data_IF_872475136503
#
_entry.id   IF_872475136503
#
_cell.length_a   1.000
_cell.length_b   1.000
_cell.length_c   1.000
_cell.angle_alpha   90.00
_cell.angle_beta   90.00
_cell.angle_gamma   90.00
#
_symmetry.space_group_name_H-M   'P 1'
#
loop_
_entity.id
_entity.type
_entity.pdbx_description
1 polymer ?
#
# COMPACT_ATOMS: atom_id res chain seq x y z
N UNK A 1 -6.97 1.84 -36.62
CA UNK A 1 -6.47 2.05 -35.78
C UNK A 1 -7.24 1.07 -34.36
N UNK A 2 -6.49 1.03 -33.87
CA UNK A 2 -6.38 0.30 -32.65
C UNK A 2 -6.74 1.53 -31.06
N UNK A 3 -7.93 1.19 -30.99
CA UNK A 3 -8.18 2.08 -29.86
C UNK A 3 -7.34 2.07 -28.55
N UNK A 4 -6.84 0.99 -28.48
CA UNK A 4 -5.95 0.24 -27.08
C UNK A 4 -4.92 1.20 -27.00
N UNK A 5 -3.83 1.27 -28.04
CA UNK A 5 -2.63 2.15 -28.13
C UNK A 5 -1.62 1.26 -27.94
N UNK A 6 -1.79 -0.54 -28.14
CA UNK A 6 -1.21 -1.51 -27.37
C UNK A 6 -0.94 -1.41 -25.88
N UNK A 7 -1.02 -0.64 -25.00
CA UNK A 7 -1.08 -0.87 -23.79
C UNK A 7 -0.11 -1.54 -22.93
N UNK A 8 -0.32 -2.62 -22.82
CA UNK A 8 0.61 -3.83 -21.98
C UNK A 8 1.09 -4.39 -22.86
N UNK A 9 0.37 -4.91 -24.33
CA UNK A 9 0.92 -5.67 -25.37
C UNK A 9 1.53 -5.01 -26.11
N UNK A 10 2.01 -3.46 -25.75
CA UNK A 10 3.25 -3.05 -26.34
C UNK A 10 4.53 -2.77 -25.98
N UNK A 11 4.87 -3.44 -24.80
CA UNK A 11 5.98 -4.03 -24.43
C UNK A 11 6.50 -4.82 -24.72
N UNK A 12 8.15 -4.87 -24.82
CA UNK A 12 8.82 -6.28 -25.81
C UNK A 12 10.07 -6.09 -24.70
N UNK A 13 10.45 -7.39 -24.75
CA UNK A 13 11.72 -7.81 -24.24
C UNK A 13 12.90 -7.35 -25.09
N UNK A 14 13.87 -7.21 -24.67
CA UNK A 14 15.32 -7.22 -25.14
C UNK A 14 15.83 -8.17 -26.09
N UNK A 15 16.18 -7.64 -27.17
CA UNK A 15 16.58 -8.45 -28.20
C UNK A 15 14.83 -8.86 -29.42
N UNK A 16 14.18 -7.82 -29.21
CA UNK A 16 13.37 -7.84 -30.32
C UNK A 16 13.25 -6.97 -31.42
N UNK A 17 13.54 -7.50 -32.13
CA UNK A 17 14.07 -6.48 -34.02
C UNK A 17 13.01 -5.40 -33.88
N UNK A 18 13.47 -4.65 -34.55
CA UNK A 18 13.12 -3.22 -34.60
C UNK A 18 13.24 -2.69 -35.98
N UNK A 19 12.02 -2.78 -36.89
CA UNK A 19 12.42 -2.01 -38.36
C UNK A 19 11.75 -0.67 -38.47
N UNK A 20 12.68 0.21 -39.42
CA UNK A 20 11.92 1.81 -39.49
C UNK A 20 11.20 1.84 -40.58
N UNK A 21 9.88 2.30 -40.24
CA UNK A 21 8.79 2.72 -41.12
C UNK A 21 9.26 2.81 -42.13
N UNK A 22 10.50 3.79 -41.98
CA UNK A 22 10.95 4.97 -43.29
C UNK A 22 12.35 4.55 -43.40
N UNK A 23 13.13 4.74 -43.80
CA UNK A 23 14.39 4.19 -43.89
C UNK A 23 15.07 5.39 -44.73
N UNK A 24 16.04 6.37 -44.31
CA UNK A 24 16.97 6.89 -45.53
C UNK A 24 18.16 6.17 -45.81
N UNK A 25 18.96 6.81 -47.07
CA UNK A 25 19.69 5.97 -47.76
C UNK A 25 21.35 5.87 -46.74
N UNK A 26 22.33 4.87 -46.20
CA UNK A 26 23.47 5.10 -45.51
C UNK A 26 22.55 4.87 -43.92
N UNK A 27 21.50 5.15 -43.89
CA UNK A 27 21.22 3.86 -42.21
C UNK A 27 20.56 2.83 -42.46
N UNK A 28 21.42 1.83 -41.73
CA UNK A 28 20.50 0.62 -41.09
C UNK A 28 19.01 0.25 -40.58
N UNK A 29 18.33 0.04 -41.76
CA UNK A 29 17.11 -0.13 -41.39
C UNK A 29 16.12 -0.54 -40.50
N UNK A 30 17.04 -1.49 -39.65
CA UNK A 30 16.83 -2.53 -38.43
C UNK A 30 17.66 -2.52 -37.36
N UNK A 31 17.09 -2.48 -36.20
CA UNK A 31 18.12 -2.76 -35.06
C UNK A 31 17.64 -3.60 -34.04
N UNK A 32 17.99 -4.11 -32.66
CA UNK A 32 18.06 -4.51 -31.78
C UNK A 32 17.23 -4.04 -30.45
N UNK A 33 16.45 -3.86 -29.86
CA UNK A 33 16.45 -3.65 -28.40
C UNK A 33 17.43 -4.20 -27.33
N UNK A 34 18.00 -3.44 -26.81
CA UNK A 34 19.77 -3.95 -25.97
C UNK A 34 18.53 -3.87 -24.54
N UNK A 35 17.81 -2.97 -24.23
CA UNK A 35 16.95 -3.16 -23.08
C UNK A 35 15.75 -3.33 -23.52
N UNK A 36 15.01 -4.36 -22.33
CA UNK A 36 12.99 -3.86 -22.88
C UNK A 36 12.48 -3.23 -22.97
N UNK A 37 11.76 -2.94 -23.71
CA UNK A 37 10.33 -1.66 -23.56
C UNK A 37 9.72 -1.84 -22.42
N UNK A 38 9.25 -1.32 -21.63
CA UNK A 38 8.24 -1.55 -20.34
C UNK A 38 7.73 -0.11 -20.11
N UNK A 39 6.79 -0.88 -18.99
CA UNK A 39 5.59 1.09 -18.54
C UNK A 39 4.35 0.90 -20.01
N UNK A 40 4.54 0.06 -20.79
CA UNK A 40 3.17 -0.22 -21.72
C UNK A 40 1.75 -0.34 -20.30
N UNK A 41 0.99 0.24 -20.59
CA UNK A 41 -0.40 0.21 -19.69
C UNK A 41 -1.53 0.59 -20.31
N UNK A 42 -2.41 -0.33 -20.56
CA UNK A 42 -4.22 -0.50 -21.03
C UNK A 42 -4.52 0.98 -20.52
N UNK A 43 -5.09 1.44 -21.28
CA UNK A 43 -5.90 2.66 -21.28
C UNK A 43 -7.15 2.22 -20.16
N UNK A 44 -7.55 3.18 -19.26
CA UNK A 44 -7.96 2.45 -18.00
C UNK A 44 -10.02 2.74 -17.96
N UNK A 45 -9.95 2.21 -17.47
CA UNK A 45 -11.28 1.41 -17.26
C UNK A 45 -12.40 3.12 -17.30
N UNK A 46 -13.42 2.65 -17.78
CA UNK A 46 -14.15 4.08 -17.69
C UNK A 46 -14.66 3.79 -16.57
N UNK A 47 -14.97 3.26 -15.23
CA UNK A 47 -15.55 2.71 -14.27
C UNK A 47 -14.63 3.50 -13.28
N UNK A 48 -12.86 2.97 -13.45
CA UNK A 48 -12.26 3.45 -12.78
C UNK A 48 -11.75 4.89 -12.56
N UNK A 49 -12.16 5.19 -14.11
CA UNK A 49 -11.93 7.19 -14.16
C UNK A 49 -13.25 7.53 -13.75
N UNK A 50 -14.49 7.44 -13.15
CA UNK A 50 -15.56 7.50 -13.04
C UNK A 50 -15.25 7.93 -11.46
N UNK A 51 -15.22 6.59 -11.06
CA UNK A 51 -14.43 6.96 -9.86
C UNK A 51 -13.29 7.49 -9.29
N UNK A 52 -12.55 7.71 -9.45
CA UNK A 52 -11.24 8.63 -9.54
C UNK A 52 -12.36 10.56 -9.58
N UNK A 53 -12.60 10.32 -10.73
CA UNK A 53 -13.02 11.76 -10.53
C UNK A 53 -14.14 12.41 -9.39
N UNK A 54 -14.99 11.20 -9.62
CA UNK A 54 -15.76 11.48 -8.06
C UNK A 54 -15.06 11.82 -6.85
N UNK A 55 -13.87 10.76 -6.69
CA UNK A 55 -13.18 10.89 -5.32
C UNK A 55 -12.86 12.58 -5.68
N UNK A 56 -12.16 12.93 -6.96
CA UNK A 56 -11.77 14.78 -6.89
C UNK A 56 -12.84 15.74 -6.49
N UNK A 57 -14.02 15.47 -6.95
CA UNK A 57 -15.03 16.27 -7.05
C UNK A 57 -15.59 16.26 -5.62
N UNK A 58 -15.25 15.21 -4.74
CA UNK A 58 -16.09 15.25 -3.17
C UNK A 58 -14.95 15.70 -1.89
N UNK A 59 -13.68 15.81 -2.79
CA UNK A 59 -12.63 16.06 -2.27
C UNK A 59 -11.47 17.24 -2.71
N UNK A 60 -12.39 18.71 -3.17
CA UNK A 60 -11.73 19.56 -3.70
C UNK A 60 -10.11 19.73 -2.91
N UNK A 61 -8.99 20.19 -3.72
CA UNK A 61 -8.09 20.50 -3.27
C UNK A 61 -7.88 21.43 -2.63
N UNK A 62 -7.42 21.32 -0.92
CA UNK A 62 -7.55 22.53 -0.06
C UNK A 62 -6.25 23.44 0.89
N UNK A 63 -4.90 22.47 -0.28
CA UNK A 63 -3.68 23.54 -0.22
C UNK A 63 -3.03 22.94 1.22
N UNK A 64 -3.21 21.48 1.71
CA UNK A 64 -2.50 20.82 2.95
C UNK A 64 -3.28 20.10 3.86
N UNK A 65 -4.79 19.72 3.68
CA UNK A 65 -5.36 19.31 4.50
C UNK A 65 -4.94 17.94 4.38
N UNK A 66 -5.30 16.91 5.61
CA UNK A 66 -5.69 15.35 5.70
C UNK A 66 -5.79 14.84 4.16
N UNK A 67 -6.86 15.21 3.72
CA UNK A 67 -7.25 14.48 2.60
C UNK A 67 -6.12 14.57 1.68
N UNK A 68 -5.58 16.18 1.43
CA UNK A 68 -4.82 16.27 0.52
C UNK A 68 -3.37 15.71 0.64
N UNK A 69 -2.68 15.54 1.67
CA UNK A 69 -1.27 14.23 1.70
C UNK A 69 -2.06 13.28 1.30
N UNK A 70 -3.43 12.46 1.59
CA UNK A 70 -3.61 10.97 1.22
C UNK A 70 -3.75 11.33 -0.29
N UNK A 71 -4.31 11.48 -1.15
CA UNK A 71 -4.44 12.08 -2.23
C UNK A 71 -3.19 11.83 -2.81
N UNK A 72 -2.04 12.91 -2.39
CA UNK A 72 -1.23 12.96 -2.79
C UNK A 72 0.03 11.50 -2.92
N UNK A 73 -0.21 10.85 -1.60
CA UNK A 73 0.60 9.44 -1.09
C UNK A 73 -0.09 8.56 -2.26
N UNK A 74 -1.43 8.53 -2.14
CA UNK A 74 -2.06 7.16 -3.38
C UNK A 74 -1.79 7.36 -4.88
N UNK A 75 -1.37 8.56 -5.46
CA UNK A 75 -1.37 9.16 -6.50
C UNK A 75 -0.01 8.04 -7.01
N UNK A 76 0.94 8.38 -5.94
CA UNK A 76 2.47 7.22 -6.45
C UNK A 76 1.99 5.99 -6.71
N UNK A 77 2.86 5.58 -7.85
CA UNK A 77 2.44 3.89 -7.96
C UNK A 77 2.90 3.36 -7.31
N UNK A 78 2.29 1.80 -6.17
CA UNK A 78 2.49 1.00 -5.68
C UNK A 78 2.15 1.38 -4.47
N UNK A 79 1.69 2.81 -4.06
CA UNK A 79 0.92 2.95 -2.22
C UNK A 79 -0.17 2.45 -2.27
N UNK A 80 -0.44 1.87 -1.66
CA UNK A 80 -2.21 1.50 -1.92
C UNK A 80 -2.87 1.93 -0.30
N UNK A 81 -2.10 2.25 0.74
CA UNK A 81 -3.03 2.97 1.81
C UNK A 81 -2.21 3.68 2.60
N UNK A 82 -2.55 5.06 2.99
CA UNK A 82 -2.18 6.25 3.41
C UNK A 82 -2.68 6.52 4.60
N UNK A 83 -2.21 7.05 5.89
CA UNK A 83 -2.54 7.78 6.75
C UNK A 83 -2.12 9.07 7.15
N UNK A 84 -2.45 9.95 6.83
CA UNK A 84 -1.67 11.55 6.78
C UNK A 84 -1.75 11.79 8.88
N UNK A 85 -1.14 12.08 9.59
CA UNK A 85 -0.84 12.72 10.93
C UNK A 85 -0.53 13.78 10.93
N UNK A 86 -0.59 14.78 11.75
CA UNK A 86 -0.76 15.87 11.92
C UNK A 86 0.34 16.15 12.88
N UNK A 87 1.44 16.83 13.56
CA UNK A 87 2.21 16.98 14.16
C UNK A 87 3.03 15.73 14.62
N UNK A 88 3.28 14.81 13.56
CA UNK A 88 3.88 13.48 14.03
C UNK A 88 5.74 13.84 14.56
N UNK A 89 6.65 14.52 13.81
CA UNK A 89 7.73 14.87 14.52
C UNK A 89 7.47 16.32 15.18
N UNK A 90 6.11 16.56 16.29
CA UNK A 90 6.07 17.86 16.51
C UNK A 90 5.75 18.83 15.99
N UNK A 91 5.55 20.36 15.74
CA UNK A 91 4.79 21.43 15.82
C UNK A 91 5.42 22.12 14.12
N UNK A 92 4.91 22.11 13.39
CA UNK A 92 5.52 22.10 11.41
C UNK A 92 5.52 21.05 10.59
N UNK A 93 5.43 19.81 11.66
CA UNK A 93 5.39 18.84 10.96
C UNK A 93 4.28 17.94 10.40
N UNK A 94 4.30 17.55 8.73
CA UNK A 94 2.97 16.55 8.81
C UNK A 94 3.59 15.00 8.48
N UNK A 95 3.30 13.78 9.55
CA UNK A 95 3.56 12.42 9.33
C UNK A 95 2.45 12.16 8.32
N UNK A 96 3.81 11.07 7.46
CA UNK A 96 2.55 10.34 6.51
C UNK A 96 2.86 9.01 6.60
N UNK A 97 2.17 8.25 7.10
CA UNK A 97 2.01 6.83 7.09
C UNK A 97 1.88 6.51 5.47
N UNK A 98 2.49 5.60 5.35
CA UNK A 98 2.29 4.48 3.50
C UNK A 98 2.43 2.89 3.92
N UNK A 99 1.52 2.47 2.97
CA UNK A 99 1.38 0.88 2.65
C UNK A 99 1.64 0.49 1.09
N UNK A 100 2.30 -0.36 0.76
CA UNK A 100 2.37 -1.24 -0.29
C UNK A 100 2.22 -2.37 -0.93
N UNK A 101 0.71 -2.74 -0.20
CA UNK A 101 0.54 -4.29 -0.61
C UNK A 101 0.03 -4.23 -1.93
N UNK A 102 0.46 -4.55 -2.59
CA UNK A 102 0.77 -4.94 -4.06
C UNK A 102 1.02 -6.34 -4.28
N UNK A 103 0.85 -6.85 -5.56
CA UNK A 103 1.53 -7.96 -5.71
C UNK A 103 2.93 -8.58 -5.26
N UNK A 104 3.34 -7.56 -4.43
CA UNK A 104 4.51 -8.12 -3.49
C UNK A 104 4.26 -7.96 -2.26
N UNK A 105 3.92 -9.73 -1.63
CA UNK A 105 3.99 -9.14 -0.47
C UNK A 105 4.67 -9.91 0.48
N UNK A 106 6.25 -10.08 0.31
CA UNK A 106 6.92 -10.77 0.98
C UNK A 106 7.75 -9.55 2.53
N UNK A 107 6.94 -8.44 2.52
CA UNK A 107 6.92 -7.98 3.84
C UNK A 107 5.83 -7.72 4.59
N UNK A 108 4.72 -8.16 3.55
CA UNK A 108 3.32 -7.98 4.53
C UNK A 108 3.13 -6.30 3.87
N UNK A 109 3.20 -6.19 2.72
CA UNK A 109 2.85 -5.13 1.78
C UNK A 109 3.96 -3.53 2.85
N UNK A 110 4.76 -3.94 3.78
CA UNK A 110 5.06 -2.66 4.19
C UNK A 110 6.30 -1.84 3.60
N UNK A 111 6.35 -0.89 3.40
CA UNK A 111 7.62 -0.17 2.71
C UNK A 111 8.86 -0.42 3.01
N UNK A 112 9.48 -0.28 1.70
CA UNK A 112 10.78 -0.71 1.71
C UNK A 112 11.81 0.28 1.00
N UNK A 113 12.73 0.85 2.37
CA UNK A 113 13.39 2.02 2.53
C UNK A 113 13.55 2.47 3.44
N UNK A 114 13.57 4.00 3.68
CA UNK A 114 14.45 4.73 5.15
C UNK A 114 13.61 5.68 5.14
N UNK A 115 12.52 6.06 6.50
CA UNK A 115 11.54 7.21 6.99
C UNK A 115 12.36 8.58 7.00
N UNK A 116 11.76 9.51 6.37
CA UNK A 116 12.56 10.71 6.51
C UNK A 116 11.64 11.85 5.56
N UNK A 117 11.82 12.60 5.05
CA UNK A 117 11.76 14.51 4.14
C UNK A 117 12.22 14.14 3.16
N UNK A 118 11.64 14.69 2.11
CA UNK A 118 12.24 14.70 0.50
C UNK A 118 13.74 15.12 0.28
N UNK A 119 14.50 14.36 -0.55
CA UNK A 119 15.71 14.70 -0.98
C UNK A 119 15.71 15.90 -1.81
N UNK A 120 14.31 16.97 -2.04
CA UNK A 120 14.40 17.98 -2.78
C UNK A 120 14.15 18.99 -1.65
N UNK A 121 14.34 18.44 -0.43
CA UNK A 121 14.50 19.75 0.75
C UNK A 121 15.76 19.73 0.96
N UNK A 122 16.15 21.24 1.35
CA UNK A 122 17.58 21.60 2.08
C UNK A 122 17.59 21.33 3.71
N UNK A 123 16.35 21.18 4.03
CA UNK A 123 16.52 20.80 5.59
C UNK A 123 17.37 19.81 6.25
N UNK A 124 18.02 19.93 7.06
CA UNK A 124 19.10 18.92 7.71
C UNK A 124 18.26 17.89 8.08
N UNK A 125 17.34 17.49 8.25
CA UNK A 125 16.63 15.85 8.44
C UNK A 125 16.88 14.76 7.91
N UNK A 126 16.76 13.75 8.09
CA UNK A 126 17.26 12.38 7.55
C UNK A 126 15.98 12.44 6.21
N UNK A 127 16.60 12.15 5.47
CA UNK A 127 16.11 11.68 3.88
C UNK A 127 15.43 10.60 3.78
N UNK A 128 14.69 10.39 3.17
CA UNK A 128 13.77 9.21 2.91
C UNK A 128 14.17 8.45 1.79
N UNK A 129 14.34 7.42 1.44
CA UNK A 129 14.83 6.30 0.65
C UNK A 129 13.68 5.40 0.30
N UNK A 130 13.88 4.47 -0.96
CA UNK A 130 12.78 3.60 -1.24
C UNK A 130 11.71 4.06 -1.50
N UNK A 131 10.77 3.30 -1.07
CA UNK A 131 9.43 3.60 -1.08
C UNK A 131 8.84 5.23 -0.07
N UNK A 132 9.14 5.37 0.55
CA UNK A 132 8.92 6.62 1.21
C UNK A 132 9.51 7.78 0.60
N UNK A 133 10.79 7.30 -0.22
CA UNK A 133 11.72 8.93 -0.99
C UNK A 133 10.90 8.65 -1.65
N UNK A 134 10.10 8.18 -2.67
CA UNK A 134 9.59 8.41 -3.94
C UNK A 134 8.23 9.39 -3.49
N UNK A 135 8.01 8.61 -2.28
CA UNK A 135 6.46 9.40 -1.56
C UNK A 135 6.97 10.76 -1.33
N UNK A 136 7.89 10.65 -0.29
CA UNK A 136 8.01 12.41 -0.04
C UNK A 136 8.35 13.22 -1.08
N UNK A 137 9.03 12.92 -2.19
CA UNK A 137 9.64 13.41 -3.06
C UNK A 137 8.61 14.47 -3.88
N UNK A 138 7.52 13.21 -4.31
CA UNK A 138 6.16 13.32 -4.95
C UNK A 138 5.47 14.72 -4.78
N UNK A 139 5.13 14.42 -2.87
CA UNK A 139 4.56 15.87 -2.25
C UNK A 139 5.08 16.85 -1.61
N UNK A 140 6.65 16.47 -1.76
CA UNK A 140 7.09 18.26 -1.18
C UNK A 140 6.90 19.74 -1.92
N UNK A 141 7.03 19.58 -3.56
CA UNK A 141 6.55 20.71 -4.42
C UNK A 141 5.12 21.08 -3.76
N UNK A 142 4.37 20.11 -3.67
CA UNK A 142 2.47 20.39 -3.45
C UNK A 142 2.29 20.97 -2.00
N UNK A 143 3.33 20.45 -1.22
CA UNK A 143 2.62 21.32 0.24
C UNK A 143 2.70 22.05 0.50
N UNK A 144 2.52 22.82 1.59
CA UNK A 144 2.49 24.12 1.76
C UNK A 144 4.40 24.35 2.10
N UNK A 145 4.16 25.46 2.08
CA UNK A 145 6.04 25.69 2.08
C UNK A 145 6.49 25.79 3.59
N UNK A 146 5.70 25.92 4.72
CA UNK A 146 5.83 25.56 6.00
C UNK A 146 5.78 24.72 6.56
N UNK A 147 4.91 23.28 5.83
CA UNK A 147 4.94 22.15 6.39
C UNK A 147 5.78 21.15 5.85
N UNK A 148 6.76 20.46 6.89
CA UNK A 148 7.60 19.50 7.34
C UNK A 148 7.11 18.44 6.85
N UNK A 149 7.09 17.55 5.54
CA UNK A 149 6.51 16.06 5.81
C UNK A 149 7.26 15.23 5.75
N UNK A 150 6.49 14.05 6.58
CA UNK A 150 7.80 13.22 6.79
C UNK A 150 6.99 12.04 6.90
N UNK A 151 7.21 11.16 5.97
CA UNK A 151 7.03 9.86 5.15
C UNK A 151 7.84 8.66 5.56
N UNK A 152 6.84 8.00 6.37
CA UNK A 152 7.23 6.95 7.20
C UNK A 152 6.24 5.67 7.02
N UNK A 153 7.18 4.39 6.81
CA UNK A 153 6.59 3.41 7.32
C UNK A 153 5.81 3.47 8.54
N UNK A 154 4.71 1.78 8.61
CA UNK A 154 4.27 2.07 9.96
C UNK A 154 4.87 0.73 10.89
N UNK A 155 5.25 0.69 11.77
CA UNK A 155 5.80 -0.31 12.60
C UNK A 155 4.35 -1.83 12.84
N UNK A 156 5.27 -2.87 12.16
CA UNK A 156 4.50 -4.02 12.46
C UNK A 156 4.19 -4.26 14.21
N UNK A 157 2.90 -4.28 14.27
CA UNK A 157 2.60 -4.97 15.37
C UNK A 157 1.62 -6.32 15.77
N UNK A 158 3.05 -7.74 16.01
CA UNK A 158 2.88 -8.46 15.89
C UNK A 158 1.64 -9.35 16.69
N UNK A 159 0.82 -9.88 15.85
CA UNK A 159 0.03 -10.31 17.09
C UNK A 159 -0.87 -12.19 16.75
N UNK A 160 0.04 -12.66 18.01
CA UNK A 160 -0.67 -14.21 18.05
C UNK A 160 -1.74 -14.64 18.34
N UNK A 161 -2.26 -15.75 18.19
CA UNK A 161 -3.42 -16.13 18.35
C UNK A 161 -3.56 -17.59 18.93
N UNK A 162 -4.24 -17.81 19.80
CA UNK A 162 -4.70 -19.01 20.18
C UNK A 162 -6.32 -19.45 20.10
N UNK A 163 -6.35 -20.42 19.31
CA UNK A 163 -7.79 -20.66 19.28
C UNK A 163 -8.61 -22.43 19.44
N UNK A 164 -8.68 -22.72 20.64
CA UNK A 164 -9.17 -24.40 20.98
C UNK A 164 -10.85 -24.27 20.66
N UNK A 165 -10.65 -25.57 20.41
CA UNK A 165 -11.97 -26.56 20.22
C UNK A 165 -11.91 -26.72 18.08
N UNK A 166 -10.86 -26.38 17.94
CA UNK A 166 -10.76 -26.73 16.05
C UNK A 166 -9.31 -27.29 15.77
N UNK A 167 -8.71 -27.89 17.07
CA UNK A 167 -7.39 -28.75 16.33
C UNK A 167 -7.21 -30.08 15.57
N UNK A 168 -8.72 -30.61 15.36
CA UNK A 168 -8.77 -31.58 14.49
C UNK A 168 -9.18 -30.93 12.68
N UNK A 169 -8.98 -29.25 12.40
CA UNK A 169 -9.35 -29.10 10.96
C UNK A 169 -8.09 -28.87 10.40
N UNK A 170 -8.69 -29.21 9.15
CA UNK A 170 -7.55 -28.87 7.91
C UNK A 170 -6.43 -27.74 7.66
N UNK A 171 -6.04 -28.18 6.70
CA UNK A 171 -5.01 -27.18 6.23
C UNK A 171 -5.63 -25.56 5.66
N UNK A 172 -6.97 -26.04 4.92
CA UNK A 172 -8.14 -25.36 4.06
C UNK A 172 -9.18 -24.48 5.22
N UNK A 173 -9.35 -24.81 6.44
CA UNK A 173 -10.02 -24.21 7.27
C UNK A 173 -8.50 -23.58 7.92
N UNK A 174 -7.76 -23.69 8.15
CA UNK A 174 -6.59 -23.00 9.69
C UNK A 174 -6.17 -21.59 8.35
N UNK A 175 -6.13 -21.66 6.49
CA UNK A 175 -5.63 -21.37 5.70
C UNK A 175 -6.83 -20.32 5.40
N UNK A 176 -7.99 -20.34 5.73
CA UNK A 176 -9.61 -19.58 5.60
C UNK A 176 -9.29 -19.07 6.72
N UNK A 177 -9.09 -19.30 7.91
CA UNK A 177 -9.01 -18.41 9.41
C UNK A 177 -8.02 -17.55 8.91
N UNK A 178 -6.25 -18.00 8.72
CA UNK A 178 -5.65 -16.54 8.69
C UNK A 178 -6.06 -15.82 7.87
N UNK A 179 -6.71 -15.82 6.56
CA UNK A 179 -7.11 -14.86 5.63
C UNK A 179 -8.51 -14.30 6.05
N UNK A 180 -8.79 -14.34 6.86
CA UNK A 180 -10.25 -13.94 7.93
C UNK A 180 -9.74 -12.87 8.88
N UNK A 181 -8.62 -13.52 9.55
CA UNK A 181 -7.66 -12.67 10.61
C UNK A 181 -7.19 -11.20 9.65
N UNK A 182 -6.20 -11.78 8.69
CA UNK A 182 -5.36 -10.85 8.06
C UNK A 182 -6.81 -9.70 6.78
N UNK A 183 -7.64 -10.01 6.67
CA UNK A 183 -8.75 -9.23 6.70
C UNK A 183 -9.21 -8.61 7.64
N UNK A 184 -9.61 -9.03 8.66
CA UNK A 184 -10.26 -7.68 10.33
C UNK A 184 -8.67 -6.73 10.53
N UNK A 185 -7.34 -7.28 10.26
CA UNK A 185 -6.61 -6.88 10.71
C UNK A 185 -6.09 -5.30 9.20
N UNK A 186 -6.57 -5.73 7.70
CA UNK A 186 -6.45 -4.70 6.60
C UNK A 186 -7.69 -3.78 6.93
N UNK A 187 -8.79 -4.09 6.92
CA UNK A 187 -9.74 -3.09 7.08
C UNK A 187 -9.88 -2.22 8.77
N UNK A 188 -9.33 -3.06 9.63
CA UNK A 188 -9.75 -1.74 11.10
C UNK A 188 -8.29 -1.17 12.09
N UNK A 189 -6.88 -1.72 10.61
CA UNK A 189 -6.03 -1.18 11.00
C UNK A 189 -5.80 0.51 10.99
N UNK A 190 -4.93 1.33 11.53
CA UNK A 190 -4.68 2.50 11.63
C UNK A 190 -2.94 2.89 12.24
N UNK A 191 -2.40 3.23 11.89
CA UNK A 191 -0.68 3.93 12.70
C UNK A 191 -1.46 5.17 13.13
N UNK A 192 -2.58 5.80 13.19
CA UNK A 192 -2.81 7.39 13.74
C UNK A 192 -2.83 7.43 15.16
N UNK A 193 -2.69 6.10 15.71
CA UNK A 193 -2.63 5.67 17.63
C UNK A 193 -4.08 5.94 18.05
N UNK A 194 -5.52 5.48 17.27
CA UNK A 194 -6.58 5.50 17.62
C UNK A 194 -7.71 4.21 17.17
N UNK A 195 -6.45 3.49 16.33
CA UNK A 195 -6.73 1.91 15.69
C UNK A 195 -7.46 1.00 17.20
N UNK A 196 -7.64 0.53 16.82
CA UNK A 196 -8.64 -0.98 17.96
C UNK A 196 -9.07 -1.85 17.00
N UNK A 197 -8.66 -3.26 16.80
CA UNK A 197 -9.01 -4.28 16.72
C UNK A 197 -10.20 -4.83 17.69
N UNK A 198 -11.18 -5.04 17.19
CA UNK A 198 -12.51 -5.94 18.07
C UNK A 198 -12.86 -7.31 18.23
N UNK A 199 -12.16 -7.50 19.33
CA UNK A 199 -12.45 -8.95 19.23
C UNK A 199 -14.09 -9.59 18.20
N UNK A 200 -14.95 -8.60 19.05
CA UNK A 200 -15.68 -9.02 17.87
C UNK A 200 -15.79 -9.68 16.47
N UNK A 201 -15.57 -8.71 15.69
CA UNK A 201 -15.12 -8.68 14.79
C UNK A 201 -14.10 -10.18 14.46
N UNK A 202 -13.55 -10.00 14.99
CA UNK A 202 -12.47 -11.74 15.14
C UNK A 202 -13.06 -12.41 14.70
N UNK A 203 -14.19 -12.74 16.38
CA UNK A 203 -14.90 -13.70 16.41
C UNK A 203 -16.10 -14.10 15.32
N UNK A 204 -16.68 -12.86 14.83
CA UNK A 204 -17.39 -13.06 13.70
C UNK A 204 -16.66 -13.76 12.66
N UNK A 205 -15.58 -12.90 11.97
CA UNK A 205 -14.62 -13.03 11.14
C UNK A 205 -14.10 -14.63 10.54
N UNK A 206 -14.07 -14.86 12.19
CA UNK A 206 -13.75 -16.36 12.44
C UNK A 206 -14.66 -17.59 12.17
N UNK A 207 -15.74 -17.37 12.71
CA UNK A 207 -17.18 -18.09 13.17
C UNK A 207 -18.47 -18.29 11.58
N UNK A 208 -17.96 -17.39 11.07
CA UNK A 208 -18.44 -17.10 9.61
C UNK A 208 -17.84 -18.55 8.67
N UNK A 209 -17.20 -18.91 9.17
CA UNK A 209 -16.06 -20.14 8.24
C UNK A 209 -17.19 -21.30 8.59
N UNK A 210 -17.00 -22.58 7.18
CA UNK A 210 -17.34 -23.85 7.94
C UNK A 210 -16.51 -24.82 8.04
N UNK A 211 -16.93 -25.11 9.22
CA UNK A 211 -15.78 -26.03 9.99
C UNK A 211 -15.64 -25.45 11.06
N UNK A 212 -15.14 -24.61 11.63
CA UNK A 212 -14.75 -23.50 12.58
C UNK A 212 -15.96 -24.06 14.18
N UNK A 213 -17.37 -24.11 13.76
CA UNK A 213 -18.25 -23.95 14.49
C UNK A 213 -17.86 -24.62 16.23
N UNK A 214 -18.20 -23.60 17.58
CA UNK A 214 -17.88 -24.12 18.69
C UNK A 214 -16.39 -23.72 18.98
N UNK A 215 -15.98 -22.50 18.09
CA UNK A 215 -14.39 -22.71 18.26
C UNK A 215 -14.69 -21.69 19.26
N UNK A 216 -13.43 -21.53 20.25
CA UNK A 216 -12.66 -20.44 21.53
C UNK A 216 -11.64 -19.94 21.48
N UNK A 217 -11.70 -18.44 21.00
CA UNK A 217 -10.74 -17.63 21.10
C UNK A 217 -10.02 -16.95 22.31
N UNK A 218 -9.12 -18.14 22.50
CA UNK A 218 -8.08 -18.04 23.74
C UNK A 218 -7.09 -16.67 23.84
N UNK A 219 -6.61 -16.49 22.78
CA UNK A 219 -5.85 -15.39 22.72
C UNK A 219 -6.07 -14.69 21.54
N UNK A 220 -6.39 -13.38 21.37
CA UNK A 220 -6.07 -12.33 22.20
C UNK A 220 -7.49 -12.50 23.45
N UNK A 221 -7.13 -11.86 24.68
CA UNK A 221 -7.95 -12.01 25.41
C UNK A 221 -9.03 -10.58 25.42
N UNK A 222 -8.47 -9.46 24.65
CA UNK A 222 -9.21 -8.30 24.76
C UNK A 222 -9.01 -7.71 23.64
N UNK A 223 -9.82 -6.34 23.31
CA UNK A 223 -9.23 -5.59 22.05
C UNK A 223 -7.97 -5.46 21.71
N UNK A 224 -7.90 -5.35 20.73
CA UNK A 224 -6.35 -5.13 20.60
C UNK A 224 -6.29 -3.52 19.83
N UNK A 225 -5.30 -2.48 21.10
CA UNK A 225 -5.21 -1.45 20.59
C UNK A 225 -4.17 -1.40 19.63
N UNK A 226 -3.83 -0.36 19.05
CA UNK A 226 -3.09 0.36 18.18
C UNK A 226 -2.45 1.80 18.72
N UNK A 227 -0.88 2.10 19.34
CA UNK A 227 -0.37 2.92 19.11
C UNK A 227 0.21 3.67 17.94
N UNK A 228 0.46 4.72 18.22
CA UNK A 228 0.90 5.66 17.32
C UNK A 228 2.45 4.70 16.81
N UNK A 229 2.06 4.90 15.24
CA UNK A 229 3.13 3.80 14.30
C UNK A 229 2.55 2.29 14.17
N UNK A 230 1.41 2.03 15.44
CA UNK A 230 1.61 0.72 14.75
C UNK A 230 0.45 -0.07 14.06
N UNK A 231 0.69 -0.76 12.94
CA UNK A 231 -0.08 -1.43 12.20
C UNK A 231 0.14 -3.05 12.46
N UNK A 232 -1.54 -4.06 12.56
CA UNK A 232 -1.43 -5.16 13.21
C UNK A 232 -0.85 -5.72 12.04
N UNK A 233 -0.27 -7.05 12.57
CA UNK A 233 0.03 -8.36 11.78
C UNK A 233 -0.33 -9.33 11.57
N UNK A 234 -0.79 -10.48 11.38
CA UNK A 234 -0.76 -11.73 12.28
C UNK A 234 0.43 -12.52 12.24
N UNK A 235 0.61 -12.89 13.90
CA UNK A 235 1.59 -13.49 14.05
C UNK A 235 0.90 -15.15 14.12
N UNK A 236 1.75 -16.27 14.72
CA UNK A 236 1.28 -17.45 15.21
C UNK A 236 -0.01 -17.29 15.22
N UNK A 237 -0.75 -18.59 14.83
CA UNK A 237 -1.78 -19.04 15.23
C UNK A 237 -1.81 -20.68 15.51
N UNK A 238 -2.28 -20.48 17.16
CA UNK A 238 -2.06 -22.17 17.64
C UNK A 238 -3.31 -22.99 17.15
N UNK A 239 -3.61 -23.74 17.02
CA UNK A 239 -4.65 -24.33 17.62
C UNK A 239 -4.88 -25.53 18.19
N UNK A 240 -6.15 -25.64 19.27
CA UNK A 240 -5.92 -26.85 20.44
C UNK A 240 -7.60 -27.56 20.23
#
# INVERSE_FOLDING_TARGET
>A
DDPTGGGIDGNADAGTTLTLDVSLPGIDASGVMLEPATGGADIEAQESFRARMLLAYQHPPQGGSDTDYEQWALAVPGVTRCWPKRRLMGAGTVGVYIMCDGNDETNHGFPVGTDGISQLDDWGAQKATGDQGRVADYIYPRAPVTALVYVCSPVAKTVDFEISGISHVGSDITTAIAAAIDNVFFEGGTPVGNGKIFLSDLNRAIGDIDGTAGFILVFPTTNIDLGVGELPVRGEVNYT
#
